data_IF_476289308618
#
_entry.id   IF_476289308618
#
_cell.length_a   1.000
_cell.length_b   1.000
_cell.length_c   1.000
_cell.angle_alpha   90.00
_cell.angle_beta   90.00
_cell.angle_gamma   90.00
#
_symmetry.space_group_name_H-M   'P 1'
#
loop_
_entity.id
_entity.type
_entity.pdbx_description
1 polymer ?
#
# COMPACT_ATOMS: atom_id res chain seq x y z
N UNK A 1 26.51 -4.99 3.37
CA UNK A 1 25.92 -4.45 3.31
C UNK A 1 25.06 -4.22 1.82
N UNK A 2 26.20 -3.07 1.27
CA UNK A 2 25.85 -2.87 -0.37
C UNK A 2 25.38 -4.14 -0.80
N UNK A 3 26.32 -5.21 -1.02
CA UNK A 3 25.88 -6.56 -1.91
C UNK A 3 24.68 -7.02 -1.42
N UNK A 4 24.12 -7.43 -0.42
CA UNK A 4 23.01 -8.00 0.09
C UNK A 4 21.95 -7.08 -0.93
N UNK A 5 22.38 -5.63 -0.47
CA UNK A 5 20.98 -5.15 -1.05
C UNK A 5 20.85 -5.12 -2.65
N UNK A 6 22.10 -5.00 -3.36
CA UNK A 6 22.18 -4.79 -4.46
C UNK A 6 21.93 -6.32 -5.38
N UNK A 7 21.48 -7.43 -4.19
CA UNK A 7 21.02 -8.67 -4.54
C UNK A 7 19.49 -8.54 -4.47
N UNK A 8 19.03 -8.08 -3.77
CA UNK A 8 17.85 -7.93 -3.50
C UNK A 8 16.84 -6.76 -4.54
N UNK A 9 17.92 -5.35 -4.64
CA UNK A 9 17.27 -4.95 -5.82
C UNK A 9 17.26 -5.80 -7.20
N UNK A 10 17.69 -6.84 -7.24
CA UNK A 10 18.58 -7.51 -8.54
C UNK A 10 17.59 -8.35 -8.79
N UNK A 11 16.92 -9.05 -7.52
CA UNK A 11 15.92 -10.19 -7.45
C UNK A 11 14.52 -9.51 -7.90
N UNK A 12 13.94 -8.26 -7.64
CA UNK A 12 13.28 -7.77 -7.90
C UNK A 12 12.72 -7.14 -9.33
N UNK A 13 14.20 -6.78 -9.46
CA UNK A 13 14.08 -6.55 -11.21
C UNK A 13 13.90 -7.66 -12.38
N UNK A 14 14.44 -9.00 -11.53
CA UNK A 14 14.51 -9.82 -12.62
C UNK A 14 13.15 -10.93 -12.68
N UNK A 15 12.30 -10.97 -11.80
CA UNK A 15 11.66 -11.83 -11.01
C UNK A 15 9.98 -10.87 -12.28
N UNK A 16 9.44 -12.19 -12.93
CA UNK A 16 8.52 -11.58 -13.69
C UNK A 16 7.00 -11.72 -13.33
N UNK A 17 6.90 -11.75 -12.01
CA UNK A 17 5.70 -11.30 -11.38
C UNK A 17 5.72 -9.56 -11.22
N UNK A 18 6.57 -9.27 -10.72
CA UNK A 18 6.97 -7.83 -10.07
C UNK A 18 6.23 -7.31 -11.73
N UNK A 19 6.73 -7.33 -12.80
CA UNK A 19 6.11 -6.44 -14.11
C UNK A 19 4.99 -6.84 -14.33
N UNK A 20 4.11 -7.76 -14.61
CA UNK A 20 2.86 -8.55 -14.35
C UNK A 20 2.06 -8.03 -13.52
N UNK A 21 2.15 -7.67 -11.73
CA UNK A 21 1.65 -6.78 -11.02
C UNK A 21 1.51 -5.40 -11.62
N UNK A 22 2.74 -4.93 -11.81
CA UNK A 22 3.02 -3.27 -12.04
C UNK A 22 2.37 -3.12 -13.53
N UNK A 23 1.93 -3.82 -14.42
CA UNK A 23 1.41 -3.92 -15.67
C UNK A 23 0.07 -4.06 -15.14
N UNK A 24 -0.36 -5.20 -14.25
CA UNK A 24 -1.84 -5.41 -14.13
C UNK A 24 -2.32 -4.04 -13.46
N UNK A 25 -1.89 -3.47 -12.40
CA UNK A 25 -2.19 -2.03 -11.44
C UNK A 25 -2.09 -0.95 -12.46
N UNK A 26 -1.30 -1.02 -13.56
CA UNK A 26 -1.19 0.62 -14.44
C UNK A 26 -2.36 0.05 -14.92
N UNK A 27 -2.56 -1.18 -15.86
CA UNK A 27 -3.97 -1.04 -16.83
C UNK A 27 -5.38 -0.87 -16.15
N UNK A 28 -5.34 -1.28 -15.05
CA UNK A 28 -6.30 -1.27 -13.78
C UNK A 28 -6.89 0.16 -13.18
N UNK A 29 -5.61 1.02 -12.94
CA UNK A 29 -5.60 2.34 -12.75
C UNK A 29 -6.34 2.90 -14.06
N UNK A 30 -5.89 3.13 -14.97
CA UNK A 30 -6.70 3.67 -15.97
C UNK A 30 -7.41 3.31 -16.93
N UNK A 31 -8.36 1.82 -16.58
CA UNK A 31 -9.10 1.57 -16.74
C UNK A 31 -10.67 1.98 -15.68
N UNK A 32 -10.38 1.61 -14.44
CA UNK A 32 -10.97 2.44 -13.19
C UNK A 32 -11.14 3.70 -13.48
N UNK A 33 -10.38 4.48 -13.35
CA UNK A 33 -10.34 5.84 -13.64
C UNK A 33 -11.38 6.60 -14.89
N UNK A 34 -11.25 6.02 -15.61
CA UNK A 34 -11.45 6.47 -17.22
C UNK A 34 -13.19 5.75 -16.85
N UNK A 35 -13.10 4.80 -16.39
CA UNK A 35 -14.76 4.24 -16.79
C UNK A 35 -15.51 4.80 -15.35
N UNK A 36 -14.77 5.24 -14.09
CA UNK A 36 -15.77 6.51 -13.44
C UNK A 36 -15.88 7.29 -14.39
N UNK A 37 -14.64 7.87 -14.83
CA UNK A 37 -14.96 9.49 -15.25
C UNK A 37 -15.98 9.62 -16.54
N UNK A 38 -16.01 8.53 -17.33
CA UNK A 38 -16.43 8.05 -18.37
C UNK A 38 -18.33 7.59 -18.76
N UNK A 39 -18.00 7.30 -17.63
CA UNK A 39 -19.84 5.60 -17.55
C UNK A 39 -20.50 6.73 -15.91
N UNK A 40 -19.50 7.01 -15.10
CA UNK A 40 -20.67 6.54 -13.55
C UNK A 40 -20.58 8.04 -13.24
N UNK A 41 -19.80 8.98 -13.29
CA UNK A 41 -19.99 10.58 -13.32
C UNK A 41 -20.82 11.02 -14.31
N UNK A 42 -22.05 12.07 -14.13
CA UNK A 42 -22.86 12.86 -14.45
C UNK A 42 -22.23 14.23 -15.06
N UNK A 43 -22.48 15.17 -15.89
CA UNK A 43 -22.33 16.13 -16.16
C UNK A 43 -21.56 17.14 -14.92
N UNK A 44 -23.09 16.98 -14.25
CA UNK A 44 -22.96 17.96 -12.90
C UNK A 44 -21.74 17.52 -11.84
N UNK A 45 -21.30 15.82 -11.93
CA UNK A 45 -20.16 15.58 -11.13
C UNK A 45 -18.76 15.71 -11.83
N UNK A 46 -18.92 16.23 -12.50
CA UNK A 46 -17.61 16.64 -13.38
C UNK A 46 -16.93 18.26 -12.98
N UNK A 47 -18.47 19.06 -12.65
CA UNK A 47 -17.34 20.21 -12.01
C UNK A 47 -17.83 20.43 -10.47
N UNK A 48 -17.60 19.31 -9.62
CA UNK A 48 -17.43 19.28 -8.57
C UNK A 48 -15.85 18.71 -8.31
N UNK A 49 -14.80 19.54 -7.43
CA UNK A 49 -13.93 19.51 -7.24
C UNK A 49 -13.57 18.00 -6.36
N UNK A 50 -14.31 17.79 -5.18
CA UNK A 50 -14.78 16.48 -4.29
C UNK A 50 -14.81 15.50 -4.80
N UNK A 51 -15.88 15.28 -5.86
CA UNK A 51 -16.02 14.05 -6.37
C UNK A 51 -14.86 13.77 -7.51
N UNK A 52 -14.21 14.72 -8.47
CA UNK A 52 -13.11 14.49 -8.89
C UNK A 52 -11.80 13.99 -7.83
N UNK A 53 -11.32 14.51 -6.67
CA UNK A 53 -10.93 13.82 -6.01
C UNK A 53 -11.04 12.81 -5.29
N UNK A 54 -12.43 11.96 -5.55
CA UNK A 54 -12.36 11.28 -4.86
C UNK A 54 -12.02 9.94 -5.81
N UNK A 55 -12.30 10.65 -7.33
CA UNK A 55 -11.89 9.55 -8.25
C UNK A 55 -10.67 9.40 -8.59
N UNK A 56 -10.03 10.15 -8.14
CA UNK A 56 -8.22 10.24 -8.50
C UNK A 56 -8.15 9.75 -7.04
N UNK A 57 -8.46 9.47 -5.68
CA UNK A 57 -8.49 8.92 -4.55
C UNK A 57 -8.41 7.96 -4.76
N UNK A 58 -9.60 6.68 -5.11
CA UNK A 58 -10.35 5.59 -5.53
C UNK A 58 -9.28 4.90 -6.16
N UNK A 59 -8.33 4.82 -6.99
CA UNK A 59 -7.55 4.65 -7.89
C UNK A 59 -6.35 3.92 -6.75
N UNK A 60 -6.19 4.60 -5.46
CA UNK A 60 -5.21 4.29 -4.55
C UNK A 60 -5.30 3.14 -4.02
N UNK A 61 -6.49 2.38 -4.03
CA UNK A 61 -6.61 0.91 -3.70
C UNK A 61 -5.84 -0.23 -4.02
N UNK A 62 -5.77 0.48 -5.40
CA UNK A 62 -4.48 -0.12 -6.37
C UNK A 62 -3.61 -0.04 -5.52
N UNK A 63 -3.13 0.57 -4.69
CA UNK A 63 -1.66 -0.05 -3.58
C UNK A 63 -1.60 -1.07 -2.77
N UNK A 64 -2.55 -2.19 -2.58
CA UNK A 64 -2.68 -2.87 -2.22
C UNK A 64 -1.44 -4.38 -2.87
N UNK A 65 -1.70 -3.91 -4.36
CA UNK A 65 -0.67 -4.82 -5.09
C UNK A 65 0.66 -4.22 -4.77
N UNK A 66 0.92 -3.06 -4.18
CA UNK A 66 2.52 -3.13 -4.39
C UNK A 66 2.75 -3.67 -2.74
N UNK A 67 1.77 -3.85 -1.30
CA UNK A 67 1.82 -4.82 -0.72
C UNK A 67 2.27 -6.37 -1.17
N UNK A 68 1.15 -6.73 -2.12
CA UNK A 68 1.81 -8.38 -2.59
C UNK A 68 2.55 -8.56 -3.19
N UNK A 69 3.42 -7.62 -3.88
CA UNK A 69 5.05 -7.30 -3.96
C UNK A 69 6.09 -7.42 -3.11
N UNK A 70 5.66 -7.00 -2.12
CA UNK A 70 6.37 -6.43 -0.71
C UNK A 70 6.39 -8.03 -0.01
N UNK A 71 5.09 -8.68 -0.02
CA UNK A 71 4.61 -10.05 0.54
C UNK A 71 5.64 -11.23 0.18
N UNK A 72 5.52 -10.89 -1.46
CA UNK A 72 6.09 -11.91 -2.78
C UNK A 72 8.21 -12.08 -2.37
N UNK A 73 8.43 -10.63 -1.49
CA UNK A 73 9.78 -10.71 -1.53
C UNK A 73 10.56 -11.34 -0.72
N UNK A 74 9.38 -11.48 -0.02
CA UNK A 74 10.09 -12.37 1.58
C UNK A 74 9.47 -13.60 1.05
N UNK A 75 8.56 -13.79 1.13
CA UNK A 75 7.99 -15.03 1.20
C UNK A 75 8.23 -16.33 0.07
N UNK A 76 8.59 -15.78 -1.11
CA UNK A 76 9.09 -16.66 -2.21
C UNK A 76 10.34 -17.26 -1.86
N UNK A 77 11.51 -16.73 -0.45
CA UNK A 77 12.42 -17.52 -0.08
C UNK A 77 12.25 -18.36 0.72
N UNK A 78 10.93 -18.36 1.39
CA UNK A 78 10.67 -19.64 2.39
C UNK A 78 9.55 -20.57 1.47
N UNK A 79 8.91 -20.28 0.58
CA UNK A 79 8.27 -21.13 -0.27
C UNK A 79 9.22 -22.23 -1.16
N UNK A 80 10.43 -21.76 -1.25
CA UNK A 80 11.41 -22.32 -2.66
C UNK A 80 12.26 -22.98 -1.71
N UNK A 81 12.61 -22.50 -0.34
CA UNK A 81 13.58 -23.20 0.33
C UNK A 81 14.82 -22.29 0.28
N UNK A 82 15.21 -21.34 -0.45
CA UNK A 82 16.36 -20.30 -0.33
C UNK A 82 17.04 -19.86 0.32
N UNK A 83 15.48 -19.08 1.88
CA UNK A 83 16.00 -18.38 2.62
C UNK A 83 17.25 -18.94 3.20
N UNK A 84 17.61 -20.17 3.42
CA UNK A 84 19.09 -20.33 4.14
C UNK A 84 20.41 -19.71 3.42
N UNK A 85 20.45 -20.46 2.07
CA UNK A 85 21.50 -19.73 1.27
C UNK A 85 21.64 -18.21 1.14
N UNK A 86 20.34 -17.53 1.55
CA UNK A 86 20.35 -16.03 1.41
C UNK A 86 20.83 -15.85 3.11
N UNK A 87 20.22 -16.64 3.97
CA UNK A 87 21.40 -16.15 5.42
C UNK A 87 22.42 -16.94 5.41
N UNK A 88 23.07 -17.50 5.39
CA UNK A 88 24.30 -18.43 5.23
C UNK A 88 25.57 -17.18 3.82
N UNK A 89 25.17 -16.91 3.43
CA UNK A 89 25.69 -16.07 2.62
C UNK A 89 25.97 -14.61 2.59
N UNK A 90 24.85 -13.73 3.70
CA UNK A 90 25.10 -12.77 3.97
C UNK A 90 25.44 -12.62 5.59
N UNK A 91 26.33 -13.50 6.38
CA UNK A 91 26.50 -13.86 7.46
C UNK A 91 25.78 -12.85 8.60
N UNK A 92 24.61 -12.23 8.37
CA UNK A 92 23.58 -11.71 9.41
C UNK A 92 22.54 -11.41 8.56
N UNK A 93 21.54 -12.39 9.99
CA UNK A 93 20.15 -12.28 9.42
C UNK A 93 19.54 -11.08 9.68
N UNK A 94 20.03 -9.39 10.25
CA UNK A 94 19.40 -8.27 10.42
C UNK A 94 19.79 -7.67 9.36
N UNK A 95 21.04 -8.06 8.42
CA UNK A 95 21.50 -7.23 7.21
C UNK A 95 19.89 -7.57 6.13
N UNK A 96 20.01 -8.97 6.15
CA UNK A 96 18.69 -9.53 4.99
C UNK A 96 17.66 -8.93 5.14
N UNK A 97 17.45 -8.75 6.57
CA UNK A 97 15.53 -7.89 6.68
C UNK A 97 15.81 -6.82 6.38
N UNK A 98 16.62 -6.19 6.23
CA UNK A 98 16.76 -4.27 6.66
C UNK A 98 17.01 -4.52 5.08
N UNK A 99 17.87 -5.02 4.05
CA UNK A 99 17.94 -5.23 2.72
C UNK A 99 16.49 -5.39 2.05
N UNK A 100 15.78 -6.24 2.56
CA UNK A 100 14.11 -6.09 1.98
C UNK A 100 13.27 -5.33 2.84
N UNK A 101 13.66 -4.88 3.56
CA UNK A 101 12.40 -3.73 4.22
C UNK A 101 12.99 -2.40 2.99
N UNK A 102 14.31 -2.16 2.64
CA UNK A 102 14.80 -0.81 1.79
C UNK A 102 13.91 -1.23 0.17
N UNK A 103 14.45 -2.46 -0.20
CA UNK A 103 13.97 -2.99 -1.08
C UNK A 103 12.07 -2.74 -1.73
N UNK A 104 11.77 -3.34 -0.41
CA UNK A 104 10.34 -2.97 -0.21
C UNK A 104 9.66 -1.71 -0.12
N UNK A 105 10.36 -0.65 0.26
CA UNK A 105 10.08 0.75 0.90
C UNK A 105 10.62 1.14 -0.69
N UNK A 106 11.26 0.78 -1.44
CA UNK A 106 11.73 1.80 -2.65
C UNK A 106 10.74 1.08 -3.51
N UNK A 107 10.47 0.05 -3.77
CA UNK A 107 9.02 -0.26 -4.79
C UNK A 107 7.88 0.05 -4.49
N UNK A 108 7.47 -0.12 -3.18
CA UNK A 108 6.06 0.30 -2.82
C UNK A 108 5.91 1.78 -2.99
N UNK A 109 7.35 2.83 -3.17
CA UNK A 109 7.43 4.15 -3.17
C UNK A 109 7.27 4.57 -4.43
N UNK A 110 7.77 3.72 -5.16
CA UNK A 110 7.82 3.83 -6.94
C UNK A 110 6.16 3.43 -7.57
N UNK A 111 5.72 2.28 -6.79
CA UNK A 111 3.98 2.22 -7.27
C UNK A 111 3.15 3.13 -7.05
N UNK A 112 3.16 3.43 -5.32
CA UNK A 112 2.71 4.46 -5.28
C UNK A 112 2.49 5.89 -5.78
N UNK A 113 3.90 6.55 -6.42
CA UNK A 113 4.18 7.20 -7.38
C UNK A 113 3.44 6.93 -8.75
N UNK A 114 3.82 6.05 -8.99
CA UNK A 114 3.05 5.42 -10.42
C UNK A 114 1.41 5.69 -10.24
N UNK A 115 0.70 5.33 -9.16
CA UNK A 115 -0.63 5.48 -9.18
C UNK A 115 -0.93 6.97 -9.32
N UNK A 116 0.13 7.45 -8.06
CA UNK A 116 -0.62 9.35 -7.60
C UNK A 116 -0.20 9.84 -9.17
N UNK A 117 0.35 9.82 -9.93
CA UNK A 117 0.57 10.44 -11.11
C UNK A 117 0.16 10.27 -12.35
N UNK A 118 -0.60 8.80 -12.56
CA UNK A 118 -1.49 8.18 -13.56
C UNK A 118 -2.74 8.57 -12.97
N UNK A 119 -3.40 8.52 -11.58
CA UNK A 119 -4.41 8.97 -11.52
C UNK A 119 -5.53 10.18 -12.15
N UNK A 120 -4.60 11.00 -11.48
CA UNK A 120 -4.64 12.29 -11.79
C UNK A 120 -4.95 12.99 -13.33
N UNK A 121 -3.67 12.22 -13.68
CA UNK A 121 -3.64 12.63 -15.57
C UNK A 121 -5.14 11.94 -16.45
N UNK A 122 -5.25 11.09 -15.54
CA UNK A 122 -6.43 10.21 -16.45
C UNK A 122 -7.47 10.66 -16.21
N UNK A 123 -7.96 11.59 -14.64
CA UNK A 123 -8.82 12.13 -14.31
C UNK A 123 -8.72 13.78 -15.37
N UNK A 124 -7.99 14.08 -15.28
CA UNK A 124 -7.66 15.01 -16.37
C UNK A 124 -7.82 14.81 -17.98
N UNK A 125 -7.19 13.84 -18.55
CA UNK A 125 -7.71 13.78 -19.76
C UNK A 125 -9.17 13.14 -19.54
N UNK A 126 -9.67 12.61 -19.16
CA UNK A 126 -11.39 11.71 -19.21
C UNK A 126 -12.13 12.89 -19.23
N UNK A 127 -12.00 14.04 -18.23
CA UNK A 127 -12.47 15.19 -18.14
C UNK A 127 -12.58 16.19 -19.34
N UNK A 128 -11.33 16.09 -20.10
CA UNK A 128 -11.33 16.88 -21.16
C UNK A 128 -11.62 16.56 -22.61
N UNK A 129 -11.99 15.01 -22.34
CA UNK A 129 -12.50 13.81 -23.41
C UNK A 129 -13.74 14.82 -23.60
N UNK A 130 -14.56 14.59 -22.26
CA UNK A 130 -16.25 15.32 -22.64
C UNK A 130 -16.46 16.89 -22.42
N UNK A 131 -14.86 17.53 -23.29
CA UNK A 131 -15.84 19.11 -23.71
C UNK A 131 -15.68 19.32 -22.28
N UNK A 132 -15.12 19.58 -21.08
CA UNK A 132 -14.72 20.53 -19.87
C UNK A 132 -13.67 20.96 -20.32
N UNK A 133 -13.35 22.05 -19.07
CA UNK A 133 -11.93 22.52 -18.65
C UNK A 133 -11.52 22.37 -17.47
N UNK A 134 -11.01 21.82 -16.75
CA UNK A 134 -10.85 21.58 -15.02
C UNK A 134 -10.03 23.03 -14.84
N UNK A 135 -10.16 23.14 -14.09
CA UNK A 135 -9.56 24.70 -13.25
C UNK A 135 -8.70 24.01 -12.85
N UNK A 136 -6.95 24.12 -13.04
CA UNK A 136 -6.26 23.73 -12.23
C UNK A 136 -6.04 23.81 -10.66
N UNK A 137 -6.71 24.91 -9.95
CA UNK A 137 -7.22 25.17 -8.63
C UNK A 137 -7.64 24.30 -7.71
N UNK A 138 -7.99 23.27 -8.41
CA UNK A 138 -9.55 22.56 -7.73
C UNK A 138 -8.32 21.59 -7.01
N UNK A 139 -7.36 21.24 -7.46
CA UNK A 139 -6.67 20.63 -7.20
C UNK A 139 -5.47 20.54 -6.20
N UNK A 140 -5.03 20.67 -4.58
CA UNK A 140 -4.00 20.70 -4.07
C UNK A 140 -3.36 19.52 -4.27
N UNK A 141 -2.45 19.42 -5.41
CA UNK A 141 -1.48 18.05 -5.55
C UNK A 141 -0.57 18.19 -4.44
N UNK A 142 -0.14 19.03 -3.77
CA UNK A 142 1.41 19.10 -3.08
C UNK A 142 1.01 18.42 -1.51
N UNK A 143 -0.27 19.18 -1.22
CA UNK A 143 -1.44 18.31 -0.18
C UNK A 143 -1.62 16.36 -0.63
N UNK A 144 -1.97 16.45 -1.65
CA UNK A 144 -2.12 14.86 -2.29
C UNK A 144 -0.86 13.91 -2.47
N UNK A 145 0.50 14.81 -2.55
CA UNK A 145 1.38 13.76 -3.16
C UNK A 145 2.06 13.25 -2.07
N UNK A 146 2.25 13.57 -1.06
CA UNK A 146 3.00 12.97 0.35
C UNK A 146 1.88 12.25 1.00
N UNK A 147 0.12 12.25 0.88
CA UNK A 147 -0.66 11.45 1.44
C UNK A 147 -0.40 9.68 0.37
N UNK A 148 -0.38 10.14 -0.63
CA UNK A 148 -0.64 9.06 -2.03
C UNK A 148 0.76 7.71 -1.35
N UNK A 149 1.77 9.09 -1.41
CA UNK A 149 3.37 8.36 -1.41
C UNK A 149 3.24 7.52 0.07
N UNK A 150 2.64 8.63 1.26
CA UNK A 150 2.18 7.44 2.41
C UNK A 150 1.86 6.43 2.57
N UNK A 151 0.76 6.28 1.91
CA UNK A 151 -0.48 5.57 2.14
C UNK A 151 -0.22 4.11 1.15
N UNK A 152 0.30 4.03 0.17
CA UNK A 152 1.57 3.25 -0.94
C UNK A 152 2.55 2.60 -0.20
N UNK A 153 3.22 3.55 0.76
CA UNK A 153 4.48 3.07 1.41
C UNK A 153 3.72 2.09 2.63
N UNK A 154 3.04 2.81 3.08
CA UNK A 154 2.38 2.05 4.77
C UNK A 154 1.41 0.94 4.08
N UNK A 155 0.78 0.66 2.96
CA UNK A 155 0.41 -0.61 2.97
C UNK A 155 1.95 -1.33 2.79
N UNK A 156 2.49 -1.42 1.89
CA UNK A 156 3.75 -1.79 1.53
C UNK A 156 4.58 -2.71 2.57
N UNK A 157 4.48 -1.60 3.69
CA UNK A 157 4.87 -1.93 4.96
C UNK A 157 4.05 -3.22 5.52
N UNK A 158 3.26 -2.64 5.50
CA UNK A 158 2.28 -3.84 6.17
C UNK A 158 2.64 -5.55 5.66
N UNK A 159 2.77 -5.34 4.19
CA UNK A 159 2.35 -6.18 3.74
C UNK A 159 4.00 -7.32 3.54
N UNK A 160 5.19 -6.83 3.72
CA UNK A 160 5.80 -6.65 4.17
C UNK A 160 5.92 -7.30 5.64
N UNK A 161 5.72 -6.66 6.49
CA UNK A 161 5.62 -7.00 8.38
C UNK A 161 4.51 -8.33 8.11
N UNK A 162 3.57 -8.58 7.56
CA UNK A 162 2.91 -9.79 7.69
C UNK A 162 3.57 -10.67 6.81
N UNK A 163 4.32 -10.66 6.05
CA UNK A 163 5.05 -11.79 5.31
C UNK A 163 6.49 -12.43 6.57
N UNK A 164 6.75 -11.37 7.56
CA UNK A 164 7.73 -11.43 7.96
C UNK A 164 7.62 -12.49 9.26
N UNK A 165 5.88 -11.98 9.61
CA UNK A 165 5.10 -12.87 11.02
C UNK A 165 5.09 -13.88 10.65
N UNK A 166 4.08 -14.19 9.43
CA UNK A 166 3.43 -15.27 9.08
C UNK A 166 4.42 -16.53 8.37
N UNK A 167 5.53 -15.81 7.85
CA UNK A 167 6.19 -16.88 6.64
C UNK A 167 5.79 -17.93 5.66
N UNK A 168 4.46 -17.50 5.74
CA UNK A 168 3.23 -17.66 4.65
C UNK A 168 2.88 -16.97 3.53
N UNK A 169 3.01 -17.44 2.38
CA UNK A 169 2.86 -16.84 0.95
C UNK A 169 1.31 -16.17 0.95
N UNK A 170 0.37 -17.74 1.30
CA UNK A 170 -0.95 -17.59 1.15
C UNK A 170 -1.44 -16.61 2.16
N UNK A 171 -1.47 -16.77 3.85
CA UNK A 171 -1.49 -15.98 4.80
C UNK A 171 -1.48 -15.04 5.02
N UNK A 172 0.24 -14.39 4.24
CA UNK A 172 0.17 -13.12 4.12
C UNK A 172 -1.00 -12.41 3.35
N UNK A 173 -1.09 -12.62 1.77
CA UNK A 173 -1.75 -12.51 0.90
C UNK A 173 -3.15 -11.87 1.75
N UNK A 174 -3.88 -13.04 2.19
CA UNK A 174 -5.34 -13.25 2.75
C UNK A 174 -5.43 -12.14 4.15
N UNK A 175 -4.30 -11.87 4.61
CA UNK A 175 -4.13 -11.16 6.04
C UNK A 175 -4.28 -9.78 5.69
N UNK A 176 -3.53 -9.51 4.06
CA UNK A 176 -3.44 -8.34 3.57
C UNK A 176 -5.30 -7.78 3.11
N UNK A 177 -6.34 -8.31 3.18
CA UNK A 177 -7.61 -7.92 2.69
C UNK A 177 -8.31 -8.49 4.12
N UNK A 178 -8.03 -9.89 4.79
CA UNK A 178 -8.71 -9.87 5.79
C UNK A 178 -8.88 -8.87 7.12
N UNK A 179 -7.72 -8.54 7.28
CA UNK A 179 -7.42 -7.86 8.56
C UNK A 179 -8.07 -6.52 8.07
N UNK A 180 -7.88 -5.58 7.14
CA UNK A 180 -8.53 -3.99 6.95
C UNK A 180 -10.06 -4.25 6.98
N UNK A 181 -10.67 -5.05 5.62
CA UNK A 181 -11.84 -5.42 5.31
C UNK A 181 -12.58 -6.35 5.92
N UNK A 182 -12.53 -7.34 7.06
CA UNK A 182 -13.53 -8.09 7.93
C UNK A 182 -12.60 -7.60 9.30
N UNK A 183 -11.60 -8.03 9.51
CA UNK A 183 -11.07 -7.74 11.24
C UNK A 183 -11.49 -6.54 11.57
N UNK A 184 -11.04 -5.09 11.03
CA UNK A 184 -11.42 -4.04 11.56
C UNK A 184 -12.65 -3.58 11.45
N UNK A 185 -13.54 -3.91 10.48
CA UNK A 185 -14.66 -4.03 10.20
C UNK A 185 -15.72 -4.21 11.81
N UNK A 186 -15.24 -5.66 12.04
CA UNK A 186 -15.78 -6.06 13.32
C UNK A 186 -15.39 -5.80 14.49
N UNK A 187 -14.01 -5.11 14.64
CA UNK A 187 -14.24 -4.06 15.74
C UNK A 187 -14.18 -2.59 15.72
N UNK A 188 -15.03 -2.58 14.32
CA UNK A 188 -15.69 -1.19 14.62
C UNK A 188 -17.37 -1.59 14.91
N UNK A 189 -17.74 -2.31 15.04
CA UNK A 189 -18.74 -2.39 15.40
C UNK A 189 -18.49 -2.50 17.13
N UNK A 190 -17.66 -2.58 17.43
CA UNK A 190 -17.32 -3.11 18.82
C UNK A 190 -16.79 -1.71 19.92
N UNK A 191 -16.47 -0.66 18.92
CA UNK A 191 -15.18 -0.36 18.96
C UNK A 191 -15.90 1.66 18.69
N UNK A 192 -17.30 1.40 18.39
CA UNK A 192 -18.24 2.50 17.98
C UNK A 192 -17.22 3.64 17.43
N UNK A 193 -17.13 4.82 18.09
CA UNK A 193 -16.56 5.83 17.94
C UNK A 193 -14.66 6.32 17.73
N UNK A 194 -13.93 4.88 18.54
CA UNK A 194 -12.64 5.17 18.57
C UNK A 194 -12.08 4.02 17.26
N UNK A 195 -13.03 3.73 16.37
CA UNK A 195 -12.17 2.94 14.99
C UNK A 195 -11.51 3.38 14.53
N UNK A 196 -11.40 5.13 14.42
CA UNK A 196 -10.56 5.65 13.31
C UNK A 196 -8.82 5.61 14.01
N UNK A 197 -8.74 4.99 15.37
CA UNK A 197 -7.83 4.77 15.41
C UNK A 197 -6.98 2.90 14.99
N UNK A 198 -7.56 2.72 14.52
CA UNK A 198 -7.45 0.97 13.80
C UNK A 198 -6.40 1.54 12.92
N UNK A 199 -5.17 0.57 12.91
CA UNK A 199 -4.32 0.35 11.72
C UNK A 199 -4.30 0.84 10.36
N UNK A 200 -5.20 0.37 9.59
CA UNK A 200 -5.97 0.36 8.05
C UNK A 200 -6.93 1.67 8.09
N UNK A 201 -7.91 1.48 8.91
CA UNK A 201 -8.82 3.04 9.21
C UNK A 201 -8.15 4.13 9.24
N UNK A 202 -6.79 4.17 9.74
CA UNK A 202 -6.17 5.05 10.02
C UNK A 202 -5.07 5.59 8.64
N UNK A 203 -4.64 4.24 8.11
CA UNK A 203 -4.19 4.51 6.66
C UNK A 203 -5.18 4.90 5.92
N UNK A 204 -6.25 4.49 5.94
CA UNK A 204 -7.55 5.19 4.77
C UNK A 204 -7.67 6.48 5.35
N UNK A 205 -7.49 7.34 6.51
CA UNK A 205 -7.75 8.81 6.76
C UNK A 205 -6.90 9.95 5.90
N UNK A 206 -5.74 9.07 6.20
CA UNK A 206 -4.24 9.86 5.54
C UNK A 206 -4.98 10.30 3.92
N UNK A 207 -5.56 9.92 2.89
CA UNK A 207 -6.20 9.87 1.95
C UNK A 207 -7.57 10.63 1.89
N UNK A 208 -7.79 10.78 3.34
CA UNK A 208 -9.39 11.46 3.30
C UNK A 208 -10.66 10.55 2.69
N UNK A 209 -10.01 9.11 2.52
CA UNK A 209 -11.39 8.23 2.53
C UNK A 209 -11.74 7.76 3.83
N UNK A 210 -12.86 7.83 4.43
CA UNK A 210 -13.78 7.73 5.30
C UNK A 210 -14.25 6.64 5.57
N UNK A 211 -13.92 5.68 4.74
CA UNK A 211 -14.71 4.40 4.54
C UNK A 211 -16.12 3.94 4.50
N UNK A 212 -16.55 4.61 3.70
CA UNK A 212 -18.56 4.97 3.83
C UNK A 212 -18.75 5.44 4.74
N UNK A 213 -18.21 6.50 5.81
CA UNK A 213 -18.99 6.52 7.15
C UNK A 213 -19.15 8.18 7.04
N UNK A 214 -20.53 7.97 7.97
CA UNK A 214 -20.67 9.37 7.60
C UNK A 214 -21.01 10.62 8.30
N UNK A 215 -20.15 10.12 9.63
CA UNK A 215 -20.05 10.69 10.79
C UNK A 215 -18.44 11.48 10.36
N UNK A 216 -18.48 12.94 9.75
CA UNK A 216 -17.31 13.25 10.05
C UNK A 216 -16.76 14.37 10.57
N UNK A 217 -17.50 14.14 12.07
CA UNK A 217 -16.82 14.86 13.21
C UNK A 217 -15.98 14.06 14.24
N UNK A 218 -15.56 12.82 13.57
CA UNK A 218 -14.41 11.87 14.57
C UNK A 218 -13.38 11.57 13.35
N UNK A 219 -13.20 12.48 12.59
CA UNK A 219 -11.81 12.21 11.68
C UNK A 219 -10.84 12.90 12.05
N UNK A 220 -9.77 12.02 11.80
CA UNK A 220 -8.05 12.46 12.56
C UNK A 220 -7.83 13.25 11.08
N UNK A 221 -6.88 14.21 11.62
CA UNK A 221 -6.32 15.02 10.38
C UNK A 221 -5.18 14.18 9.68
N UNK A 222 -4.97 14.54 8.67
CA UNK A 222 -4.34 13.42 7.65
C UNK A 222 -2.86 13.12 8.48
N UNK A 223 -2.22 14.17 9.46
CA UNK A 223 -1.06 14.02 9.79
C UNK A 223 -1.13 13.19 10.85
N UNK A 224 -2.12 13.16 11.67
CA UNK A 224 -2.19 12.87 13.01
C UNK A 224 -2.81 11.10 12.79
N UNK A 225 -3.21 10.91 11.59
CA UNK A 225 -3.69 9.70 11.40
C UNK A 225 -2.15 8.81 10.62
N UNK A 226 -1.57 9.63 9.93
CA UNK A 226 -0.15 9.41 9.64
C UNK A 226 0.72 8.45 11.25
N UNK A 227 0.46 9.43 11.77
CA UNK A 227 1.25 9.11 13.32
C UNK A 227 0.88 8.05 13.76
N UNK A 228 -0.83 7.70 13.79
CA UNK A 228 -1.18 5.95 14.66
C UNK A 228 -0.69 5.46 14.06
N UNK A 229 -1.04 4.99 12.63
CA UNK A 229 -0.11 4.30 11.66
C UNK A 229 0.89 4.03 11.71
N UNK A 230 2.23 4.88 12.06
CA UNK A 230 3.59 4.55 12.08
C UNK A 230 4.00 4.52 13.81
N UNK A 231 3.15 4.36 14.23
CA UNK A 231 3.03 3.93 15.82
C UNK A 231 2.43 2.25 15.81
N UNK A 232 2.12 1.77 14.48
CA UNK A 232 1.41 0.74 14.70
C UNK A 232 2.31 0.10 14.23
N UNK A 233 3.14 0.33 12.90
CA UNK A 233 4.16 -0.16 11.96
C UNK A 233 5.51 -0.44 12.51
N UNK A 234 5.77 0.96 13.49
CA UNK A 234 7.00 0.81 14.28
C UNK A 234 6.80 -0.63 15.29
N UNK A 235 6.25 -0.64 16.04
CA UNK A 235 5.49 -2.19 16.73
C UNK A 235 5.53 -2.92 16.51
N UNK A 236 5.10 -3.17 15.49
CA UNK A 236 5.10 -4.68 14.35
C UNK A 236 6.05 -5.08 13.84
N UNK A 237 7.00 -3.94 13.59
CA UNK A 237 8.57 -4.14 13.02
C UNK A 237 9.43 -4.73 13.85
N UNK A 238 8.87 -4.15 15.53
CA UNK A 238 9.69 -4.05 16.57
C UNK A 238 9.91 -5.89 17.04
N UNK A 239 8.35 -6.30 17.22
CA UNK A 239 7.85 -7.81 17.15
C UNK A 239 8.63 -8.63 15.68
N UNK A 240 8.09 -8.15 14.50
CA UNK A 240 8.48 -8.73 13.67
C UNK A 240 10.04 -8.35 13.53
N UNK A 241 11.26 -8.11 13.72
CA UNK A 241 12.45 -8.27 13.64
C UNK A 241 12.76 -9.34 14.62
N UNK A 242 12.50 -8.98 16.25
CA UNK A 242 12.39 -9.90 17.06
C UNK A 242 12.00 -11.06 16.69
N UNK A 243 11.37 -11.71 16.23
CA UNK A 243 11.08 -13.02 15.95
C UNK A 243 11.57 -13.79 14.92
N UNK A 244 11.98 -12.90 13.51
CA UNK A 244 13.33 -13.06 12.32
C UNK A 244 14.65 -13.72 13.14
N UNK A 245 14.80 -12.57 13.58
CA UNK A 245 16.06 -13.06 14.77
C UNK A 245 16.15 -14.46 15.20
N UNK A 246 15.49 -14.63 16.28
CA UNK A 246 14.95 -15.82 17.26
C UNK A 246 14.30 -16.78 16.55
N UNK A 247 13.43 -17.11 15.78
CA UNK A 247 12.74 -17.77 15.27
C UNK A 247 13.66 -19.28 14.16
N UNK A 248 13.83 -20.18 14.68
CA UNK A 248 14.06 -21.13 13.44
C UNK A 248 13.58 -20.71 11.96
N UNK A 249 14.95 -20.63 11.24
CA UNK A 249 14.27 -20.81 9.62
C UNK A 249 13.99 -22.02 9.03
N UNK A 250 13.79 -23.20 9.41
CA UNK A 250 13.52 -24.28 8.91
C UNK A 250 12.47 -25.33 9.94
N UNK A 251 12.25 -24.63 10.87
CA UNK A 251 10.31 -25.04 11.31
C UNK A 251 9.18 -24.21 10.65
N UNK A 252 8.94 -24.89 9.51
CA UNK A 252 7.51 -25.11 8.92
C UNK A 252 6.92 -25.52 9.59
N UNK A 253 6.43 -25.18 10.85
CA UNK A 253 4.78 -25.99 11.58
C UNK A 253 3.74 -25.45 10.73
#
# INVERSE_FOLDING_TARGET
MIPTLKAEFKKLLTVRSTYFITGLVTAFVIFITLYVIGWRMNIHDLHDPAQLADAATGALTMSVFGAIVAVLLMTHEYRYNTIMHTLTSSNSRSKVLFSKFIVASVYALFLAALIGILSPTMVYLGVHLHGHMLVPQTLHYGNLAWRVLFYGWGFGMAGLLLAVLSRNQIASIVGLFVIPDVIEQLFGLLLKHNTVYLPFSSLNQVIGNSGGRTDTSSNLSPSKAAGVYCIYLVVGWIIGWYLFLYRDATKLD
#
